data_IF_978652018900
#
_entry.id   IF_978652018900
#
_cell.length_a   1.000
_cell.length_b   1.000
_cell.length_c   1.000
_cell.angle_alpha   90.00
_cell.angle_beta   90.00
_cell.angle_gamma   90.00
#
_symmetry.space_group_name_H-M   'P 1'
#
loop_
_entity.id
_entity.type
_entity.pdbx_description
1 polymer ?
#
# COMPACT_ATOMS: atom_id res chain seq x y z
N UNK A 1 -24.81 3.05 6.22
CA UNK A 1 -23.23 3.05 6.01
C UNK A 1 -22.89 1.86 4.58
N UNK A 2 -21.95 1.76 4.34
CA UNK A 2 -21.64 0.54 3.21
C UNK A 2 -21.69 -0.47 3.95
N UNK A 3 -22.05 -1.96 3.14
CA UNK A 3 -21.84 -3.24 3.65
C UNK A 3 -20.59 -3.66 4.26
N UNK A 4 -19.44 -3.44 2.93
CA UNK A 4 -18.20 -3.63 3.28
C UNK A 4 -17.25 -2.35 3.36
N UNK A 5 -16.61 -2.24 4.48
CA UNK A 5 -15.15 -2.28 4.97
C UNK A 5 -13.92 -2.42 3.84
N UNK A 6 -13.32 -1.58 2.86
CA UNK A 6 -12.40 -2.34 2.04
C UNK A 6 -10.69 -1.24 2.21
N UNK A 7 -9.83 -1.92 2.98
CA UNK A 7 -8.34 -1.38 2.52
C UNK A 7 -8.33 -1.34 1.19
N UNK A 8 -7.90 0.07 0.80
CA UNK A 8 -7.34 0.39 -0.72
C UNK A 8 -5.95 0.68 -0.88
N UNK A 9 -4.82 -0.23 -1.56
CA UNK A 9 -3.69 -0.47 -1.08
C UNK A 9 -3.32 -0.37 -2.57
N UNK A 10 -3.14 0.63 -3.34
CA UNK A 10 -3.19 0.54 -4.87
C UNK A 10 -1.39 0.37 -4.88
N UNK A 11 -0.71 0.63 -3.96
CA UNK A 11 0.87 0.62 -3.94
C UNK A 11 1.91 1.42 -5.41
N UNK A 12 2.70 0.94 -5.61
CA UNK A 12 3.23 1.37 -6.94
C UNK A 12 3.06 0.70 -7.84
N UNK A 13 3.57 1.51 -9.37
CA UNK A 13 3.72 1.48 -10.68
C UNK A 13 2.04 1.34 -10.92
N UNK A 14 2.06 0.24 -12.02
CA UNK A 14 1.29 -0.32 -12.40
C UNK A 14 0.13 -0.52 -11.28
N UNK A 15 0.12 -0.43 -10.06
CA UNK A 15 -0.80 -1.15 -8.50
C UNK A 15 -1.56 -0.29 -8.68
N UNK A 16 -1.58 0.84 -8.93
CA UNK A 16 -2.69 2.33 -8.70
C UNK A 16 -3.93 1.65 -10.30
N UNK A 17 -3.40 1.82 -11.66
CA UNK A 17 -3.67 1.70 -12.84
C UNK A 17 -4.76 -0.08 -12.53
N UNK A 18 -4.19 -1.13 -12.34
CA UNK A 18 -5.25 -2.57 -11.85
C UNK A 18 -6.21 -2.37 -10.82
N UNK A 19 -5.94 -1.73 -10.19
CA UNK A 19 -7.27 -1.50 -8.61
C UNK A 19 -7.90 -0.75 -9.22
N UNK A 20 -7.76 0.74 -9.81
CA UNK A 20 -8.84 1.41 -10.36
C UNK A 20 -9.57 0.59 -12.01
N UNK A 21 -9.16 -0.44 -12.35
CA UNK A 21 -9.45 -1.15 -13.57
C UNK A 21 -10.83 -2.23 -12.46
N UNK A 22 -9.92 -2.75 -11.34
CA UNK A 22 -10.57 -3.29 -10.35
C UNK A 22 -12.14 -2.73 -10.14
N UNK A 23 -12.06 -1.62 -9.80
CA UNK A 23 -13.22 -0.72 -8.95
C UNK A 23 -14.15 -0.51 -9.88
N UNK A 24 -13.50 -0.41 -11.12
CA UNK A 24 -14.65 -0.34 -12.75
C UNK A 24 -15.86 -1.44 -12.26
N UNK A 25 -15.14 -2.33 -12.08
CA UNK A 25 -15.62 -3.88 -12.18
C UNK A 25 -16.84 -4.18 -10.90
N UNK A 26 -16.19 -3.43 -9.92
CA UNK A 26 -16.86 -3.85 -8.49
C UNK A 26 -17.89 -3.09 -8.67
N UNK A 27 -18.12 -1.81 -9.13
CA UNK A 27 -18.81 -0.73 -9.23
C UNK A 27 -20.28 -1.14 -10.23
N UNK A 28 -19.65 -1.65 -11.51
CA UNK A 28 -20.20 -2.14 -12.38
C UNK A 28 -21.44 -3.52 -11.75
N UNK A 29 -20.90 -4.01 -10.98
CA UNK A 29 -21.25 -5.28 -10.46
C UNK A 29 -22.41 -5.15 -8.93
N UNK A 30 -22.68 -3.74 -8.58
CA UNK A 30 -23.54 -2.92 -7.25
C UNK A 30 -22.53 -3.95 -5.95
N UNK A 31 -21.23 -4.01 -6.02
CA UNK A 31 -20.65 -4.23 -4.85
C UNK A 31 -20.32 -2.90 -3.79
N UNK A 32 -21.32 -3.16 -2.63
CA UNK A 32 -21.79 -2.25 -1.95
C UNK A 32 -20.25 -1.76 -0.62
N UNK A 33 -19.37 -1.44 -0.54
CA UNK A 33 -18.45 -1.67 0.12
C UNK A 33 -18.03 0.18 0.01
N UNK A 34 -17.35 0.77 1.28
CA UNK A 34 -16.52 1.82 1.60
C UNK A 34 -14.74 1.73 1.32
N UNK A 35 -14.07 2.74 0.71
CA UNK A 35 -12.77 2.04 0.34
C UNK A 35 -11.94 3.10 0.90
N UNK A 36 -11.05 2.59 1.97
CA UNK A 36 -10.54 3.42 2.72
C UNK A 36 -8.98 3.66 2.17
N UNK A 37 -8.45 4.40 1.96
CA UNK A 37 -6.87 4.76 1.55
C UNK A 37 -6.21 4.46 2.71
N UNK A 38 -5.02 3.57 2.49
CA UNK A 38 -4.18 3.25 3.34
C UNK A 38 -2.56 3.18 2.27
N UNK A 39 -1.46 3.76 3.38
CA UNK A 39 0.02 3.96 2.85
C UNK A 39 0.65 2.66 2.83
N UNK A 40 1.14 2.61 1.54
CA UNK A 40 2.00 1.43 1.05
C UNK A 40 3.05 1.20 -0.07
N UNK A 41 4.23 0.88 0.41
CA UNK A 41 4.94 0.64 -0.97
C UNK A 41 6.11 1.35 -0.57
N UNK A 42 6.63 1.65 -2.01
CA UNK A 42 8.02 2.15 -2.21
C UNK A 42 8.27 3.75 -1.78
N UNK A 43 7.26 4.64 -1.66
CA UNK A 43 7.09 5.83 -1.31
C UNK A 43 7.67 6.05 0.26
N UNK A 44 6.79 5.03 1.26
CA UNK A 44 7.35 4.69 2.20
C UNK A 44 8.40 3.77 2.84
N UNK A 45 8.93 3.42 1.81
CA UNK A 45 9.91 2.76 1.87
C UNK A 45 10.96 4.28 1.95
N UNK A 46 11.23 4.57 1.03
CA UNK A 46 12.18 5.61 1.00
C UNK A 46 12.14 6.70 1.73
N UNK A 47 10.85 7.83 2.19
CA UNK A 47 10.43 8.64 3.32
C UNK A 47 10.49 8.01 4.49
N UNK A 48 9.87 6.82 5.46
CA UNK A 48 10.09 6.50 6.54
C UNK A 48 10.90 5.56 6.52
N UNK A 49 11.42 4.52 5.97
CA UNK A 49 12.06 3.54 5.79
C UNK A 49 11.23 2.34 6.06
N UNK A 50 10.06 2.00 5.99
CA UNK A 50 8.79 1.00 6.19
C UNK A 50 8.02 1.28 5.10
N UNK A 51 7.89 0.15 3.91
CA UNK A 51 6.85 0.26 3.14
C UNK A 51 5.38 -0.08 3.54
N UNK A 52 5.11 -0.44 4.82
CA UNK A 52 4.06 -1.17 5.86
C UNK A 52 3.88 -0.45 6.82
N UNK A 53 3.51 1.17 7.02
CA UNK A 53 3.39 1.65 8.10
C UNK A 53 2.72 1.19 9.25
N UNK A 54 2.54 1.65 10.40
CA UNK A 54 1.92 0.69 11.41
C UNK A 54 0.12 1.34 11.15
N UNK A 55 0.15 2.60 10.69
CA UNK A 55 -1.17 3.10 10.41
C UNK A 55 -1.87 2.34 9.52
N UNK A 56 -1.06 1.87 8.59
CA UNK A 56 -1.38 0.62 7.38
C UNK A 56 -1.90 -0.58 8.21
N UNK A 57 -1.10 -0.76 8.99
CA UNK A 57 -1.72 -2.37 9.61
C UNK A 57 -3.08 -1.97 10.85
N UNK A 58 -2.98 -0.97 11.28
CA UNK A 58 -4.42 -0.84 12.19
C UNK A 58 -5.45 -0.03 11.27
N UNK A 59 -5.03 0.19 10.14
CA UNK A 59 -6.39 -0.03 9.14
C UNK A 59 -7.06 -1.27 8.54
N UNK A 60 -5.81 -2.15 8.23
CA UNK A 60 -6.11 -3.67 8.00
C UNK A 60 -6.68 -4.21 9.05
N UNK A 61 -6.58 -4.11 10.29
CA UNK A 61 -7.60 -4.66 11.44
C UNK A 61 -8.70 -4.15 11.71
N UNK A 62 -8.74 -2.87 11.06
CA UNK A 62 -10.79 -2.41 11.35
C UNK A 62 -11.52 -2.28 9.79
N UNK A 63 -11.10 -3.34 8.95
CA UNK A 63 -11.76 -3.16 7.67
C UNK A 63 -11.62 -4.76 7.43
N UNK A 64 -12.51 -5.12 6.65
CA UNK A 64 -13.21 -6.92 6.25
C UNK A 64 -12.23 -7.00 5.46
N UNK A 65 -11.53 -6.45 4.44
CA UNK A 65 -10.56 -6.67 3.29
C UNK A 65 -10.15 -6.07 2.99
N UNK A 66 -8.81 -6.33 2.44
CA UNK A 66 -7.65 -5.51 1.63
C UNK A 66 -7.92 -5.85 -0.06
N UNK A 67 -7.97 -4.53 -0.68
CA UNK A 67 -7.81 -4.85 -2.23
C UNK A 67 -6.31 -3.97 -2.03
N UNK A 68 -5.00 -4.98 -2.15
CA UNK A 68 -3.60 -4.63 -2.54
C UNK A 68 -3.59 -4.62 -4.06
N UNK A 69 -2.92 -3.74 -4.40
CA UNK A 69 -2.16 -3.69 -5.85
C UNK A 69 -0.74 -4.07 -5.75
N UNK A 70 0.21 -3.69 -6.63
CA UNK A 70 1.74 -4.14 -6.46
C UNK A 70 2.71 -2.93 -5.99
N UNK A 71 3.80 -3.39 -5.17
CA UNK A 71 4.80 -2.69 -5.05
C UNK A 71 6.33 -2.96 -5.25
N UNK A 72 6.95 -1.76 -5.29
CA UNK A 72 8.37 -1.90 -5.80
C UNK A 72 8.93 -3.05 -4.80
N UNK A 73 10.00 -3.89 -5.90
CA UNK A 73 10.84 -4.70 -5.13
C UNK A 73 11.86 -4.71 -5.91
N UNK A 74 13.03 -4.24 -4.69
CA UNK A 74 14.08 -3.58 -4.99
C UNK A 74 15.33 -4.90 -4.37
N UNK A 75 16.65 -5.19 -4.85
CA UNK A 75 17.63 -5.88 -4.05
C UNK A 75 17.72 -4.51 -2.80
N UNK A 76 18.15 -5.33 -1.41
CA UNK A 76 18.43 -4.77 -0.26
C UNK A 76 19.60 -3.66 -0.81
N UNK A 77 20.78 -4.29 -1.25
CA UNK A 77 21.41 -3.08 -1.29
C UNK A 77 21.06 -1.54 -2.15
N UNK A 78 20.22 -1.73 -3.33
CA UNK A 78 19.37 -0.71 -3.98
C UNK A 78 18.41 -0.05 -3.10
N UNK A 79 17.67 -0.81 -2.59
CA UNK A 79 16.05 -0.52 -1.54
C UNK A 79 17.44 0.50 -0.92
N UNK A 80 18.20 0.27 0.23
CA UNK A 80 18.98 0.57 1.50
C UNK A 80 19.56 1.94 0.74
N UNK A 81 19.88 2.10 -0.73
CA UNK A 81 20.15 3.27 -1.22
C UNK A 81 19.34 4.45 -1.62
N UNK A 82 18.05 4.02 -1.88
CA UNK A 82 17.17 5.10 -2.04
C UNK A 82 16.23 5.48 -0.75
N UNK A 83 16.69 5.30 0.11
CA UNK A 83 16.34 5.56 1.60
C UNK A 83 16.32 7.21 2.10
N UNK A 84 15.65 8.01 2.12
CA UNK A 84 15.80 9.59 2.72
C UNK A 84 17.05 9.37 3.14
N UNK A 85 17.96 10.57 3.03
CA UNK A 85 19.47 10.41 3.56
C UNK A 85 19.72 10.40 4.83
N UNK A 86 18.82 11.26 5.85
CA UNK A 86 18.65 10.96 7.25
C UNK A 86 17.94 9.43 7.76
N UNK A 87 17.74 7.97 6.89
CA UNK A 87 17.29 7.21 7.38
C UNK A 87 18.36 5.84 7.10
N UNK A 88 19.70 6.45 6.01
CA UNK A 88 20.68 5.91 5.38
C UNK A 88 21.49 4.83 6.79
N UNK A 89 21.81 4.29 6.90
CA UNK A 89 22.46 3.35 7.76
C UNK A 89 22.06 3.20 8.90
N UNK A 90 20.92 3.01 8.89
CA UNK A 90 19.87 3.18 10.35
C UNK A 90 19.95 1.38 11.02
N UNK A 91 20.39 0.97 9.86
CA UNK A 91 20.15 -0.97 9.90
C UNK A 91 18.68 -1.33 9.53
N UNK A 92 18.28 0.21 8.75
CA UNK A 92 16.75 -0.59 8.46
C UNK A 92 16.65 -1.90 7.15
N UNK A 93 16.03 -2.50 6.79
CA UNK A 93 16.09 -3.58 5.71
C UNK A 93 14.99 -3.32 4.81
N UNK A 94 14.78 -3.64 3.85
CA UNK A 94 13.74 -3.84 2.86
C UNK A 94 12.93 -5.28 2.98
N UNK A 95 12.18 -5.29 3.35
CA UNK A 95 11.85 -7.07 3.76
C UNK A 95 10.39 -7.33 3.51
#
# INVERSE_FOLDING_TARGET
MAKYRIAWLPGDGVGADVLNAARLVLDKVGFDAEYIPGDIGWEFWKSEGNPLPQRTIDLLKSTDACLFGAITSKPKDEAAKELAPELQGKGLVYS
#
